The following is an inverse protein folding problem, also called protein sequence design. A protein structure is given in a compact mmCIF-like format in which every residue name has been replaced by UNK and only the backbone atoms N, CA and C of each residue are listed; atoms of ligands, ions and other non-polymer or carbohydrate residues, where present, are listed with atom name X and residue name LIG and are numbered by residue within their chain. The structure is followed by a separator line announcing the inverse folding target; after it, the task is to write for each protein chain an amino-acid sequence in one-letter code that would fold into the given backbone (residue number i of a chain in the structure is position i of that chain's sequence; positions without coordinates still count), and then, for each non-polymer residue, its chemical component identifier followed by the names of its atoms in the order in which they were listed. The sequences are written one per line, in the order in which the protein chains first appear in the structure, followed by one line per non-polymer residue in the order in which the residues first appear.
data_IF_675405303702
#
_entry.id   IF_675405303702
#
_cell.length_a   1.000
_cell.length_b   1.000
_cell.length_c   1.000
_cell.angle_alpha   90.00
_cell.angle_beta   90.00
_cell.angle_gamma   90.00
#
_symmetry.space_group_name_H-M   'P 1'
#
loop_
_entity.id
_entity.type
_entity.pdbx_description
1 polymer ?
#
# COMPACT_ATOMS: atom_id res chain seq x y z
N UNK A 1 -4.17 8.38 9.34
CA UNK A 1 -2.99 9.79 8.88
C UNK A 1 -2.15 9.69 7.10
N UNK A 2 -1.77 8.51 6.82
CA UNK A 2 -1.31 8.72 5.72
C UNK A 2 -2.98 9.30 4.38
N UNK A 3 -3.80 9.05 4.56
CA UNK A 3 -5.36 8.51 3.50
C UNK A 3 -5.77 10.07 3.42
N UNK A 4 -5.28 10.92 4.57
CA UNK A 4 -5.59 12.46 4.42
C UNK A 4 -4.34 13.43 3.94
N UNK A 5 -3.14 13.15 3.71
CA UNK A 5 -2.30 14.06 2.89
C UNK A 5 -2.24 13.31 1.36
N UNK A 6 -2.47 12.28 1.21
CA UNK A 6 -3.12 11.53 -0.58
C UNK A 6 -4.04 12.97 -1.13
N UNK A 7 -5.20 12.53 0.58
CA UNK A 7 -6.42 13.05 -0.12
C UNK A 7 -5.63 15.13 0.01
N UNK A 8 -5.69 15.68 0.39
CA UNK A 8 -4.95 17.08 0.22
C UNK A 8 -4.56 17.48 -1.12
N UNK A 9 -3.44 16.21 -1.27
CA UNK A 9 -2.33 16.54 -2.01
C UNK A 9 -3.44 16.70 -3.82
N UNK A 10 -4.39 15.60 -3.78
CA UNK A 10 -4.84 15.17 -4.87
C UNK A 10 -6.26 16.50 -4.96
N UNK A 11 -6.49 17.20 -3.86
CA UNK A 11 -7.23 18.20 -4.07
C UNK A 11 -6.44 19.77 -4.77
N UNK A 12 -5.36 19.21 -3.87
CA UNK A 12 -4.09 20.58 -4.84
C UNK A 12 -4.13 20.54 -6.12
N UNK A 13 -3.77 18.80 -6.46
CA UNK A 13 -4.07 18.79 -8.43
C UNK A 13 -4.75 19.34 -8.88
N UNK A 14 -5.79 19.08 -8.34
CA UNK A 14 -6.81 19.54 -9.18
C UNK A 14 -7.29 20.78 -9.08
N UNK A 15 -7.09 21.89 -7.68
CA UNK A 15 -6.86 22.94 -8.13
C UNK A 15 -6.49 23.74 -8.82
N UNK A 16 -4.97 23.44 -9.58
CA UNK A 16 -4.00 23.47 -10.41
C UNK A 16 -4.49 23.06 -11.65
N UNK A 17 -5.43 22.40 -12.20
CA UNK A 17 -6.30 21.69 -13.30
C UNK A 17 -4.85 20.36 -14.00
N UNK A 18 -4.19 20.06 -12.80
CA UNK A 18 -2.65 19.27 -13.36
C UNK A 18 -3.55 18.03 -14.18
N UNK A 19 -2.91 17.38 -14.88
CA UNK A 19 -3.03 15.92 -15.30
C UNK A 19 -2.44 14.55 -14.37
N UNK A 20 -1.46 15.38 -13.05
CA UNK A 20 -0.76 14.54 -12.48
C UNK A 20 -1.92 13.45 -11.60
N UNK A 21 -1.53 12.31 -11.74
CA UNK A 21 -2.24 11.20 -10.85
C UNK A 21 -1.60 11.32 -9.68
N UNK A 22 -2.29 10.90 -8.44
CA UNK A 22 -2.46 10.43 -6.86
C UNK A 22 -2.77 9.43 -6.61
N UNK A 23 -2.30 8.19 -5.96
CA UNK A 23 -3.37 7.24 -5.39
C UNK A 23 -2.20 6.97 -4.35
N UNK A 24 -3.09 6.37 -2.99
CA UNK A 24 -3.02 6.02 -1.82
C UNK A 24 -2.75 4.00 -2.47
N UNK A 25 -1.54 3.74 -2.59
CA UNK A 25 -1.42 2.16 -2.17
C UNK A 25 -1.21 1.61 -1.54
N UNK A 26 -2.00 0.59 -0.50
CA UNK A 26 -2.51 -0.03 0.70
C UNK A 26 -2.63 -1.74 0.78
N UNK A 27 -1.67 -2.32 0.78
CA UNK A 27 -1.25 -3.57 0.70
C UNK A 27 -1.51 -3.74 2.61
N UNK A 28 -2.09 -4.83 2.76
CA UNK A 28 -1.70 -5.29 3.87
C UNK A 28 -0.61 -6.23 4.70
N UNK A 29 -0.18 -6.69 4.13
CA UNK A 29 0.83 -7.63 4.01
C UNK A 29 1.97 -8.06 2.97
N UNK A 30 3.04 -7.63 3.29
CA UNK A 30 3.90 -7.87 1.88
C UNK A 30 4.62 -8.34 2.54
N UNK A 31 5.49 -9.92 2.28
CA UNK A 31 6.70 -10.39 2.44
C UNK A 31 8.12 -9.42 1.89
N UNK A 32 8.33 -8.68 3.00
CA UNK A 32 9.40 -7.84 2.48
C UNK A 32 10.39 -8.17 4.05
N UNK A 33 11.48 -7.87 3.63
CA UNK A 33 12.66 -7.31 4.65
C UNK A 33 12.50 -5.99 5.64
N UNK A 34 11.32 -5.30 5.27
CA UNK A 34 11.28 -4.86 6.37
C UNK A 34 11.14 -5.49 7.83
N UNK A 35 10.34 -6.22 7.91
CA UNK A 35 9.97 -6.85 9.01
C UNK A 35 11.18 -7.37 10.00
N UNK A 36 12.59 -7.76 8.67
CA UNK A 36 13.37 -7.82 9.81
C UNK A 36 14.46 -6.90 10.45
N UNK A 37 14.08 -5.73 9.77
CA UNK A 37 14.41 -4.34 10.18
C UNK A 37 13.90 -3.88 11.48
N UNK A 38 12.96 -3.93 11.30
CA UNK A 38 11.75 -3.84 12.64
C UNK A 38 12.16 -4.37 13.58
N UNK A 39 11.83 -5.74 13.46
CA UNK A 39 12.59 -6.83 14.52
C UNK A 39 14.31 -6.62 15.13
N UNK A 40 14.90 -6.23 14.00
CA UNK A 40 16.38 -5.51 14.99
C UNK A 40 16.05 -4.48 15.40
N UNK A 41 15.30 -3.78 15.32
CA UNK A 41 15.28 -2.10 15.50
C UNK A 41 14.75 -2.74 17.24
N UNK A 42 13.74 -3.10 17.06
CA UNK A 42 12.96 -3.24 18.23
C UNK A 42 12.24 -5.24 18.48
N UNK A 43 13.27 -5.23 19.31
CA UNK A 43 13.12 -7.29 19.85
C UNK A 43 11.38 -7.44 20.69
N UNK A 44 11.06 -6.46 21.33
CA UNK A 44 9.95 -6.48 21.53
C UNK A 44 8.14 -7.18 20.47
N UNK A 45 8.78 -6.09 19.54
CA UNK A 45 7.65 -6.41 18.25
C UNK A 45 8.11 -7.90 17.56
N UNK A 46 8.96 -8.27 17.66
CA UNK A 46 9.30 -9.57 17.09
C UNK A 46 7.84 -10.99 17.15
N UNK A 47 7.44 -11.02 18.44
CA UNK A 47 6.69 -11.77 18.84
C UNK A 47 5.17 -11.35 17.94
N UNK A 48 4.88 -10.18 18.11
CA UNK A 48 3.57 -9.92 16.74
C UNK A 48 3.95 -9.78 15.47
N UNK A 49 5.32 -10.02 14.84
CA UNK A 49 6.10 -10.00 13.86
C UNK A 49 5.47 -11.73 13.29
N UNK A 50 5.69 -12.35 14.07
CA UNK A 50 5.46 -13.91 14.21
C UNK A 50 4.48 -14.24 14.03
N UNK A 51 3.36 -13.55 14.43
CA UNK A 51 1.61 -13.87 14.63
C UNK A 51 1.23 -13.29 13.27
N UNK A 52 1.92 -12.21 12.72
CA UNK A 52 1.14 -11.45 10.96
C UNK A 52 2.26 -12.70 10.29
N UNK A 53 3.29 -13.49 10.41
CA UNK A 53 3.80 -14.67 9.56
C UNK A 53 2.48 -15.60 9.42
N UNK A 54 1.88 -16.16 10.44
CA UNK A 54 0.89 -16.87 10.05
C UNK A 54 -0.07 -16.62 9.10
N UNK A 55 -0.64 -15.23 8.89
CA UNK A 55 -1.98 -14.60 7.97
C UNK A 55 -0.76 -14.85 6.39
N UNK A 56 -2.14 -14.68 5.72
CA UNK A 56 -1.19 -15.48 4.33
C UNK A 56 -0.77 -14.28 3.77
N UNK A 57 0.45 -13.73 3.30
CA UNK A 57 1.16 -12.36 3.02
C UNK A 57 0.99 -12.37 1.53
N UNK A 58 1.39 -11.41 1.26
CA UNK A 58 1.42 -10.82 -0.80
C UNK A 58 2.80 -10.97 -0.95
N UNK A 59 3.29 -11.86 -1.66
CA UNK A 59 4.43 -11.52 -2.43
C UNK A 59 4.60 -10.08 -2.99
N UNK A 60 6.12 -9.49 -2.67
CA UNK A 60 6.40 -8.05 -3.55
C UNK A 60 6.10 -7.86 -4.96
N UNK A 61 5.35 -9.14 -5.86
CA UNK A 61 5.52 -9.13 -6.90
C UNK A 61 3.27 -8.49 -7.17
N UNK A 62 2.84 -9.28 -6.50
CA UNK A 62 1.31 -8.38 -5.86
C UNK A 62 1.21 -7.35 -5.61
N UNK A 63 2.30 -6.97 -4.95
CA UNK A 63 1.89 -5.35 -4.82
C UNK A 63 3.00 -4.70 -6.18
N UNK A 64 3.50 -5.03 -7.16
CA UNK A 64 4.11 -4.62 -8.62
C UNK A 64 3.13 -4.40 -8.96
N UNK A 65 1.95 -5.70 -9.31
CA UNK A 65 1.10 -5.38 -10.53
C UNK A 65 0.06 -4.47 -9.78
N UNK A 66 -0.15 -4.27 -8.25
CA UNK A 66 -1.01 -3.09 -8.06
C UNK A 66 -0.69 -1.84 -9.00
N UNK A 67 0.93 -2.10 -8.30
CA UNK A 67 1.18 -0.27 -9.49
C UNK A 67 1.22 -0.34 -10.88
N UNK A 68 1.10 -1.64 -11.36
CA UNK A 68 1.01 -1.70 -12.77
C UNK A 68 0.00 -1.36 -13.41
N UNK A 69 -1.59 -2.17 -12.91
CA UNK A 69 -2.45 -1.46 -12.79
C UNK A 69 -3.11 -0.07 -12.61
N UNK A 70 -2.29 0.19 -11.80
CA UNK A 70 -3.16 1.74 -11.33
C UNK A 70 -2.44 2.59 -12.50
N UNK A 71 -1.06 2.05 -12.84
CA UNK A 71 -0.23 3.41 -14.19
C UNK A 71 -0.95 2.48 -15.66
N UNK A 72 -1.68 1.66 -15.62
CA UNK A 72 -2.35 1.01 -16.90
C UNK A 72 -3.71 1.74 -17.02
N UNK A 73 -4.21 3.01 -15.98
CA UNK A 73 -5.04 3.49 -16.18
C UNK A 73 -5.29 4.43 -17.31
N UNK A 74 -6.25 5.23 -17.87
CA UNK A 74 -6.05 6.35 -19.34
C UNK A 74 -5.48 7.62 -18.74
N UNK A 75 -4.94 8.13 -19.05
CA UNK A 75 -4.47 9.55 -18.84
C UNK A 75 -5.37 10.42 -17.55
N UNK A 76 -6.90 10.15 -18.14
CA UNK A 76 -7.86 11.14 -17.26
C UNK A 76 -8.51 10.42 -16.34
N UNK A 77 -7.87 9.05 -16.06
CA UNK A 77 -8.88 8.29 -15.05
C UNK A 77 -7.64 8.14 -13.51
N UNK A 78 -7.80 8.74 -12.59
CA UNK A 78 -7.24 9.01 -11.17
C UNK A 78 -7.59 7.62 -10.53
N UNK A 79 -6.98 6.54 -9.87
CA UNK A 79 -7.13 5.86 -9.03
C UNK A 79 -7.20 6.44 -7.71
N UNK A 80 -7.86 6.50 -6.69
CA UNK A 80 -7.43 7.58 -5.74
C UNK A 80 -7.13 6.51 -4.35
N UNK A 81 -7.24 5.17 -4.18
CA UNK A 81 -7.20 4.49 -3.54
C UNK A 81 -7.44 2.80 -3.62
N UNK A 82 -6.58 2.27 -3.36
CA UNK A 82 -6.39 0.77 -3.91
C UNK A 82 -5.90 -0.18 -2.77
N UNK A 83 -6.56 -1.00 -2.41
CA UNK A 83 -6.34 -1.82 -1.23
C UNK A 83 -6.16 -3.27 -1.53
N UNK A 84 -4.98 -4.01 -1.46
CA UNK A 84 -4.74 -5.23 -2.30
C UNK A 84 -4.67 -6.24 -0.62
N UNK A 85 -5.67 -7.22 -0.57
CA UNK A 85 -5.61 -7.97 0.46
C UNK A 85 -5.77 -9.48 -0.25
N UNK A 86 -5.09 -10.32 0.71
CA UNK A 86 -5.30 -11.61 0.25
C UNK A 86 -6.78 -12.36 0.77
N UNK A 87 -7.41 -13.03 -0.53
CA UNK A 87 -9.05 -13.43 -0.14
C UNK A 87 -8.94 -13.90 1.13
N UNK A 88 -8.29 -14.77 1.57
CA UNK A 88 -8.26 -15.63 2.98
C UNK A 88 -8.30 -14.68 4.16
N UNK A 89 -7.80 -13.09 4.11
CA UNK A 89 -7.90 -12.22 4.90
C UNK A 89 -9.28 -11.77 5.81
N UNK A 90 -9.15 -12.22 6.71
CA UNK A 90 -10.10 -12.22 7.93
C UNK A 90 -10.31 -10.99 8.43
N UNK A 91 -11.14 -9.99 8.42
CA UNK A 91 -10.96 -8.46 9.29
C UNK A 91 -11.23 -8.64 10.37
#
# INVERSE_FOLDING_TARGET
MVTALTKSLNAEQRQRKSQIKVTSLSPVHVKTGIRDLVAKENPEERDRLEKVASCPLLTPQEGADGVVYILGTPPHVNIRELKIVPTEHRF
#
